data_IF_453540393578
#
_entry.id   IF_453540393578
#
_cell.length_a   1.000
_cell.length_b   1.000
_cell.length_c   1.000
_cell.angle_alpha   90.00
_cell.angle_beta   90.00
_cell.angle_gamma   90.00
#
_symmetry.space_group_name_H-M   'P 1'
#
loop_
_entity.id
_entity.type
_entity.pdbx_description
1 polymer ?
#
# COMPACT_ATOMS: atom_id res chain seq x y z
N UNK A 1 -14.03 1.43 -21.92
CA UNK A 1 -14.59 0.83 -20.99
C UNK A 1 -13.80 -0.88 -20.19
N UNK A 2 -12.87 -1.31 -20.53
CA UNK A 2 -11.90 -2.06 -19.66
C UNK A 2 -11.18 -1.46 -18.53
N UNK A 3 -10.90 0.10 -18.86
CA UNK A 3 -9.94 0.30 -18.36
C UNK A 3 -11.13 0.93 -16.93
N UNK A 4 -12.42 1.21 -16.91
CA UNK A 4 -13.49 1.93 -15.52
C UNK A 4 -13.39 0.37 -15.01
N UNK A 5 -13.35 -0.29 -15.07
CA UNK A 5 -13.39 -1.64 -14.30
C UNK A 5 -12.37 -2.44 -13.46
N UNK A 6 -11.07 -2.01 -14.27
CA UNK A 6 -9.99 -2.59 -13.55
C UNK A 6 -9.50 -1.33 -12.64
N UNK A 7 -9.73 -0.08 -12.77
CA UNK A 7 -9.76 0.88 -11.53
C UNK A 7 -11.01 1.02 -10.48
N UNK A 8 -12.34 0.24 -10.19
CA UNK A 8 -13.13 0.16 -9.82
C UNK A 8 -12.57 -0.94 -8.82
N UNK A 9 -12.06 -2.04 -9.52
CA UNK A 9 -11.65 -3.39 -8.62
C UNK A 9 -10.53 -2.63 -7.79
N UNK A 10 -9.65 -1.99 -8.46
CA UNK A 10 -8.66 -1.44 -7.54
C UNK A 10 -8.79 -0.24 -5.99
N UNK A 11 -10.32 0.92 -6.67
CA UNK A 11 -10.31 1.56 -5.25
C UNK A 11 -11.29 0.63 -4.47
N UNK A 12 -12.38 -0.65 -5.05
CA UNK A 12 -12.84 -1.56 -3.98
C UNK A 12 -11.83 -1.99 -3.00
N UNK A 13 -10.51 -2.53 -3.90
CA UNK A 13 -9.69 -3.51 -3.05
C UNK A 13 -8.93 -2.23 -2.00
N UNK A 14 -9.01 -1.49 -2.21
CA UNK A 14 -8.26 -0.11 -1.49
C UNK A 14 -9.33 -0.01 -0.42
N UNK A 15 -10.43 0.60 -0.65
CA UNK A 15 -11.64 0.32 0.53
C UNK A 15 -11.69 -0.88 1.53
N UNK A 16 -11.37 -1.89 0.80
CA UNK A 16 -11.74 -3.50 1.55
C UNK A 16 -9.95 -3.24 2.94
N UNK A 17 -9.53 -2.89 2.49
CA UNK A 17 -8.10 -2.81 3.23
C UNK A 17 -8.14 -1.55 4.00
N UNK A 18 -8.75 -0.67 4.05
CA UNK A 18 -9.10 0.36 4.72
C UNK A 18 -10.22 0.64 5.87
N UNK A 19 -11.38 -0.16 5.58
CA UNK A 19 -12.21 -0.77 6.44
C UNK A 19 -11.73 -1.60 6.97
N UNK A 20 -10.60 -2.76 7.04
CA UNK A 20 -10.20 -3.65 7.94
C UNK A 20 -9.05 -3.22 8.59
N UNK A 21 -8.74 -1.59 8.51
CA UNK A 21 -7.55 -1.12 8.83
C UNK A 21 -8.66 0.02 10.34
N UNK A 22 -9.52 0.27 9.66
CA UNK A 22 -10.41 0.84 11.25
C UNK A 22 -11.27 0.23 11.91
N UNK A 23 -11.56 -1.33 11.32
CA UNK A 23 -11.84 -2.06 12.06
C UNK A 23 -10.97 -2.16 13.18
N UNK A 24 -9.83 -2.73 13.31
CA UNK A 24 -8.46 -3.23 13.98
C UNK A 24 -8.30 -2.11 15.01
N UNK A 25 -8.20 -0.47 14.55
CA UNK A 25 -7.96 0.17 15.02
C UNK A 25 -9.34 1.31 16.24
N UNK A 26 -10.27 0.06 15.50
CA UNK A 26 -11.63 1.10 16.54
C UNK A 26 -11.69 -0.09 17.91
N UNK A 27 -10.86 -1.11 18.00
CA UNK A 27 -10.84 -1.68 19.14
C UNK A 27 -9.47 -1.11 19.89
N UNK A 28 -9.87 -0.86 21.43
CA UNK A 28 -8.95 0.22 22.62
C UNK A 28 -7.38 -0.65 22.55
N UNK A 29 -7.44 -2.29 22.26
CA UNK A 29 -6.53 -3.24 21.78
C UNK A 29 -5.78 -2.75 20.99
N UNK A 30 -5.61 -2.12 19.88
CA UNK A 30 -4.53 -1.74 18.78
C UNK A 30 -4.56 -0.61 18.59
N UNK A 31 -3.17 -0.32 18.83
CA UNK A 31 -2.60 0.83 18.25
C UNK A 31 -2.55 1.08 16.85
N UNK A 32 -2.77 2.32 16.17
CA UNK A 32 -2.47 2.74 14.76
C UNK A 32 -1.43 2.11 14.19
N UNK A 33 -0.02 2.49 14.63
CA UNK A 33 0.86 2.17 14.24
C UNK A 33 0.75 0.88 14.25
N UNK A 34 0.45 -0.18 15.04
CA UNK A 34 0.22 -1.79 14.99
C UNK A 34 -0.25 -2.49 13.45
N UNK A 35 -1.64 -1.27 13.46
CA UNK A 35 -2.51 -1.83 11.98
C UNK A 35 -1.86 -1.54 10.65
N UNK A 36 -1.09 0.00 10.47
CA UNK A 36 -0.04 0.19 9.56
C UNK A 36 1.50 -0.54 9.60
N UNK A 37 1.67 -1.26 10.44
CA UNK A 37 2.54 -2.08 9.80
C UNK A 37 2.46 -3.35 9.70
N UNK A 38 1.42 -3.95 10.47
CA UNK A 38 0.73 -5.17 9.52
C UNK A 38 -0.20 -5.23 7.98
N UNK A 39 -0.14 -3.72 7.61
CA UNK A 39 -0.72 -3.80 5.85
C UNK A 39 0.38 -3.61 5.58
N UNK A 40 1.90 -2.73 6.11
CA UNK A 40 3.31 -2.31 5.02
C UNK A 40 3.60 -4.28 5.25
N UNK A 41 3.85 -5.11 5.84
CA UNK A 41 4.09 -6.39 5.90
C UNK A 41 3.41 -6.99 4.72
N UNK A 42 1.67 -6.82 4.73
CA UNK A 42 1.33 -7.52 3.74
C UNK A 42 1.81 -7.05 2.61
N UNK A 43 1.75 -5.66 2.31
CA UNK A 43 2.48 -5.10 0.96
C UNK A 43 3.55 -5.59 0.89
N UNK A 44 4.75 -5.41 1.51
CA UNK A 44 6.15 -6.46 1.05
C UNK A 44 5.44 -7.66 0.83
N UNK A 45 4.83 -8.57 1.43
CA UNK A 45 4.76 -9.95 0.73
C UNK A 45 4.26 -10.36 -0.43
N UNK A 46 3.09 -9.27 -0.81
CA UNK A 46 2.70 -9.15 -2.20
C UNK A 46 3.75 -9.00 -3.15
N UNK A 47 4.12 -7.73 -2.78
CA UNK A 47 5.29 -7.31 -3.74
C UNK A 47 6.11 -8.07 -3.87
N UNK A 48 7.20 -8.70 -3.25
CA UNK A 48 8.52 -9.86 -3.34
C UNK A 48 7.81 -11.15 -4.03
N UNK A 49 6.22 -11.66 -3.93
CA UNK A 49 5.61 -12.47 -4.95
C UNK A 49 5.77 -12.02 -6.19
N UNK A 50 4.95 -10.83 -6.75
CA UNK A 50 5.15 -10.09 -7.59
C UNK A 50 6.85 -10.14 -8.46
N UNK A 51 7.26 -9.43 -7.98
CA UNK A 51 8.81 -9.67 -7.78
C UNK A 51 9.49 -10.73 -8.33
N UNK A 52 9.62 -12.15 -7.90
CA UNK A 52 9.60 -13.85 -7.97
C UNK A 52 8.78 -13.95 -9.22
N UNK A 53 7.13 -13.51 -9.33
CA UNK A 53 6.52 -14.09 -10.74
C UNK A 53 7.29 -13.25 -12.14
N UNK A 54 7.53 -12.44 -12.04
CA UNK A 54 8.77 -11.20 -12.93
C UNK A 54 9.64 -11.79 -13.72
N UNK A 55 10.58 -11.76 -12.44
CA UNK A 55 11.99 -11.92 -12.71
C UNK A 55 12.94 -13.52 -11.98
N UNK A 56 13.00 -14.64 -12.78
CA UNK A 56 14.14 -15.98 -12.07
C UNK A 56 15.23 -14.91 -11.06
N UNK A 57 15.43 -14.13 -11.36
CA UNK A 57 16.99 -13.25 -10.86
C UNK A 57 16.48 -12.37 -9.65
N UNK A 58 15.32 -12.52 -8.75
CA UNK A 58 14.93 -11.92 -7.82
C UNK A 58 16.21 -11.98 -7.26
N UNK A 59 17.00 -12.67 -6.86
CA UNK A 59 17.83 -12.86 -5.80
C UNK A 59 19.16 -11.66 -6.20
N UNK A 60 19.32 -11.49 -7.38
CA UNK A 60 20.27 -10.64 -8.20
C UNK A 60 19.97 -8.77 -8.10
N UNK A 61 18.38 -8.78 -8.04
CA UNK A 61 17.85 -7.56 -8.74
C UNK A 61 16.97 -6.90 -7.35
N UNK A 62 17.41 -7.93 -6.53
CA UNK A 62 16.51 -7.50 -4.62
C UNK A 62 16.63 -5.92 -4.76
N UNK A 63 17.95 -5.26 -4.81
CA UNK A 63 18.19 -4.18 -4.23
C UNK A 63 16.97 -3.03 -5.49
N UNK A 64 17.39 -3.08 -6.97
CA UNK A 64 16.58 -2.79 -8.02
C UNK A 64 14.90 -3.08 -7.71
N UNK A 65 14.41 -3.92 -7.04
CA UNK A 65 13.54 -4.69 -6.91
C UNK A 65 12.57 -3.54 -5.47
N UNK A 66 13.09 -3.70 -4.26
CA UNK A 66 13.17 -3.01 -3.16
C UNK A 66 13.19 -1.34 -3.51
N UNK A 67 13.93 -0.94 -4.17
CA UNK A 67 13.99 0.68 -4.32
C UNK A 67 12.78 0.84 -5.58
N UNK A 68 12.32 0.09 -6.32
CA UNK A 68 10.87 0.21 -7.21
C UNK A 68 9.40 0.62 -6.02
N UNK A 69 9.64 -0.87 -5.36
CA UNK A 69 8.26 -0.22 -4.44
C UNK A 69 8.20 0.39 -3.69
N UNK A 70 9.51 0.77 -3.07
CA UNK A 70 9.75 1.84 -1.76
C UNK A 70 9.51 3.19 -2.65
N UNK A 71 10.28 3.49 -3.74
CA UNK A 71 9.93 4.72 -4.56
C UNK A 71 8.32 4.88 -4.50
N UNK A 72 7.50 4.39 -5.01
CA UNK A 72 5.64 4.04 -5.53
C UNK A 72 5.73 4.20 -4.31
N UNK A 73 5.82 3.66 -3.20
CA UNK A 73 5.23 4.02 -1.45
C UNK A 73 5.12 5.16 -1.53
N UNK A 74 6.81 5.80 -1.44
CA UNK A 74 7.02 7.13 -1.31
C UNK A 74 5.99 8.13 -1.65
N UNK A 75 5.95 7.93 -3.18
CA UNK A 75 5.22 8.80 -4.45
C UNK A 75 3.50 8.82 -3.56
N UNK A 76 2.83 7.83 -3.36
CA UNK A 76 1.86 7.67 -2.98
C UNK A 76 1.49 8.46 -1.78
N UNK A 77 2.41 8.35 -0.60
CA UNK A 77 3.14 8.73 0.90
C UNK A 77 2.78 10.33 0.54
N UNK A 78 3.75 10.59 -0.25
CA UNK A 78 3.46 11.71 -0.11
C UNK A 78 2.50 13.20 -0.61
N UNK A 79 2.09 12.39 -1.82
CA UNK A 79 0.57 12.77 -2.21
C UNK A 79 -0.25 12.88 -1.61
N UNK A 80 -0.59 11.85 -0.56
CA UNK A 80 -1.99 11.93 0.87
C UNK A 80 -1.33 13.09 1.47
N UNK A 81 -0.20 12.80 1.92
CA UNK A 81 0.17 14.40 3.05
C UNK A 81 0.10 15.54 2.54
N UNK A 82 0.17 15.55 1.63
CA UNK A 82 0.15 17.09 0.31
C UNK A 82 -1.40 17.35 0.45
N UNK A 83 -2.71 16.37 0.03
CA UNK A 83 -4.03 16.53 0.37
C UNK A 83 -4.41 16.59 1.93
N UNK A 84 -3.68 16.06 2.95
CA UNK A 84 -4.19 16.08 4.03
C UNK A 84 -3.74 17.71 4.46
N UNK A 85 -2.51 17.77 3.98
CA UNK A 85 -1.92 20.05 4.59
C UNK A 85 -3.01 20.22 3.79
N UNK A 86 -3.24 20.38 2.67
CA UNK A 86 -4.03 20.80 1.75
C UNK A 86 -5.87 21.26 2.87
N UNK A 87 -6.15 20.13 2.99
CA UNK A 87 -7.38 20.15 3.63
C UNK A 87 -7.80 20.68 4.81
N UNK A 88 -6.61 20.73 5.99
CA UNK A 88 -6.14 21.03 7.21
C UNK A 88 -5.93 22.42 7.13
N UNK A 89 -5.76 23.00 6.01
CA UNK A 89 -5.04 24.82 6.41
C UNK A 89 -6.59 25.47 5.81
N UNK A 90 -7.84 25.21 5.95
CA UNK A 90 -9.09 25.77 5.46
C UNK A 90 -10.13 25.61 6.74
#
# INVERSE_FOLDING_TARGET
MVNDERSRLFDDAVEMFLAIAEFISSSDEYDERLVSSAIQYSAARVNALEASSNCDCLAYRKADATKGYTSVYKSMFETHVDIIIENSSR
#
